data_IF_145239053970
#
_entry.id   IF_145239053970
#
_cell.length_a   1.000
_cell.length_b   1.000
_cell.length_c   1.000
_cell.angle_alpha   90.00
_cell.angle_beta   90.00
_cell.angle_gamma   90.00
#
_symmetry.space_group_name_H-M   'P 1'
#
loop_
_entity.id
_entity.type
_entity.pdbx_description
1 polymer ?
#
# COMPACT_ATOMS: atom_id res chain seq x y z
N UNK A 1 3.24 -22.17 -3.26
CA UNK A 1 2.98 -21.62 -3.80
C UNK A 1 3.66 -20.85 -4.34
N UNK A 2 3.48 -20.46 -4.12
CA UNK A 2 3.25 -20.00 -4.39
C UNK A 2 3.82 -18.98 -4.35
N UNK A 3 4.13 -19.36 -4.72
CA UNK A 3 3.78 -17.97 -5.10
C UNK A 3 3.67 -17.33 -5.23
N UNK A 4 4.09 -16.51 -4.42
CA UNK A 4 3.22 -15.72 -4.93
C UNK A 4 4.13 -14.79 -5.11
N UNK A 5 4.05 -14.45 -5.94
CA UNK A 5 4.85 -13.38 -6.27
C UNK A 5 4.40 -11.83 -5.79
N UNK A 6 3.43 -11.86 -5.49
CA UNK A 6 3.44 -10.69 -4.85
C UNK A 6 4.01 -9.97 -3.81
N UNK A 7 4.26 -8.94 -3.82
CA UNK A 7 5.16 -7.67 -2.75
C UNK A 7 4.31 -7.91 -1.69
N UNK A 8 5.11 -7.84 -0.39
CA UNK A 8 4.34 -8.03 0.95
C UNK A 8 4.10 -6.34 1.16
N UNK A 9 4.92 -5.64 0.36
CA UNK A 9 4.98 -4.24 0.86
C UNK A 9 4.70 -3.32 -0.44
N UNK A 10 3.80 -2.23 0.13
CA UNK A 10 3.22 -1.40 -0.70
C UNK A 10 4.32 -0.14 -1.44
N UNK A 11 4.23 0.28 -2.30
CA UNK A 11 4.99 1.84 -2.62
C UNK A 11 3.74 2.32 -3.25
N UNK A 12 4.44 4.03 -3.16
CA UNK A 12 3.83 5.00 -3.73
C UNK A 12 3.23 4.92 -5.18
N UNK A 13 3.68 4.38 -5.84
CA UNK A 13 3.68 3.95 -7.27
C UNK A 13 2.24 3.14 -7.21
N UNK A 14 2.54 1.79 -6.19
CA UNK A 14 1.26 0.72 -6.44
C UNK A 14 0.37 1.54 -5.84
N UNK A 15 0.20 2.87 -4.94
CA UNK A 15 -1.17 3.57 -4.87
C UNK A 15 -1.43 4.06 -5.65
N UNK A 16 -0.53 4.83 -6.71
CA UNK A 16 -1.56 5.36 -7.89
C UNK A 16 -1.99 4.82 -8.27
N UNK A 17 -1.26 3.06 -8.94
CA UNK A 17 -1.77 2.42 -9.49
C UNK A 17 -3.78 1.98 -9.11
N UNK A 18 -3.60 1.68 -8.40
CA UNK A 18 -4.27 1.43 -7.47
C UNK A 18 -5.93 2.38 -7.20
N UNK A 19 -5.15 3.17 -6.94
CA UNK A 19 -6.41 4.47 -6.63
C UNK A 19 -6.65 5.49 -7.83
N UNK A 20 -5.42 5.41 -8.58
CA UNK A 20 -5.65 6.63 -9.98
C UNK A 20 -5.23 8.04 -9.04
N UNK A 21 -4.26 8.01 -7.60
CA UNK A 21 -4.02 8.90 -7.01
C UNK A 21 -3.06 10.11 -7.86
N UNK A 22 -2.61 10.87 -7.83
CA UNK A 22 -1.60 11.52 -8.39
C UNK A 22 -0.55 10.71 -7.38
N UNK A 23 1.08 11.37 -7.76
CA UNK A 23 2.15 10.80 -6.81
C UNK A 23 1.98 11.25 -5.77
N UNK A 24 2.08 13.12 -5.64
CA UNK A 24 1.78 13.67 -4.32
C UNK A 24 1.17 13.30 -3.19
N UNK A 25 -0.34 12.87 -3.88
CA UNK A 25 -1.50 12.08 -2.96
C UNK A 25 -1.23 10.87 -2.62
N UNK A 26 -0.49 10.30 -3.49
CA UNK A 26 -0.09 8.79 -2.83
C UNK A 26 1.16 8.80 -1.50
N UNK A 27 1.82 9.72 -1.81
CA UNK A 27 2.58 9.74 -0.89
C UNK A 27 2.24 10.16 0.57
N UNK A 28 1.47 11.27 0.29
CA UNK A 28 0.81 11.64 1.71
C UNK A 28 0.05 10.24 2.38
N UNK A 29 -0.82 10.12 1.19
CA UNK A 29 -1.50 8.90 1.93
C UNK A 29 -0.41 7.58 2.45
N UNK A 30 0.84 6.91 2.24
CA UNK A 30 1.84 6.44 2.62
C UNK A 30 1.78 7.22 4.03
N UNK A 31 2.06 8.31 4.22
CA UNK A 31 2.82 9.10 5.19
C UNK A 31 1.46 8.67 6.36
N UNK A 32 0.15 9.15 5.83
CA UNK A 32 -1.16 8.62 7.03
C UNK A 32 -0.92 7.45 7.81
N UNK A 33 -0.47 6.76 6.46
CA UNK A 33 -1.05 5.03 7.12
C UNK A 33 0.66 4.81 8.18
N UNK A 34 1.49 5.25 7.84
CA UNK A 34 2.90 5.04 8.53
C UNK A 34 2.40 5.60 10.19
N UNK A 35 1.70 6.58 10.18
CA UNK A 35 1.27 7.50 11.76
C UNK A 35 0.38 6.69 11.93
N UNK A 36 -0.58 6.24 11.65
CA UNK A 36 -1.87 5.17 11.67
C UNK A 36 -1.25 4.03 12.42
N UNK A 37 -0.27 3.57 12.31
CA UNK A 37 0.07 2.56 12.67
C UNK A 37 1.66 2.29 13.47
N UNK A 38 2.19 4.36 13.80
CA UNK A 38 3.14 4.25 14.54
C UNK A 38 4.62 3.81 14.11
N UNK A 39 4.63 3.41 12.76
CA UNK A 39 5.74 3.21 12.14
C UNK A 39 6.55 4.73 11.76
N UNK A 40 8.07 4.21 11.99
CA UNK A 40 8.71 5.60 12.10
C UNK A 40 8.89 6.09 10.62
N UNK A 41 9.49 6.99 10.25
CA UNK A 41 9.63 7.80 8.93
C UNK A 41 10.57 6.88 8.04
N UNK A 42 9.72 6.30 6.97
CA UNK A 42 10.54 5.25 5.67
C UNK A 42 10.87 4.09 5.62
N UNK A 43 9.50 3.38 7.18
CA UNK A 43 9.38 2.65 7.69
C UNK A 43 8.13 1.86 5.81
N UNK A 44 8.26 0.48 5.92
CA UNK A 44 6.96 -0.46 4.13
C UNK A 44 6.41 0.13 5.47
N UNK A 45 4.80 -0.12 4.96
CA UNK A 45 3.84 -0.54 4.72
C UNK A 45 3.51 -1.79 4.31
N UNK A 46 2.92 -2.62 4.54
CA UNK A 46 2.43 -3.83 3.98
C UNK A 46 1.25 -3.94 3.74
N UNK A 47 1.15 -4.89 2.70
CA UNK A 47 -0.56 -4.78 1.59
C UNK A 47 -1.78 -4.92 2.93
N UNK A 48 -1.25 -5.56 3.86
CA UNK A 48 -2.35 -5.99 4.96
C UNK A 48 -2.92 -4.61 5.68
N UNK A 49 -1.81 -3.78 5.72
CA UNK A 49 -1.97 -2.59 6.91
C UNK A 49 -2.86 -1.23 6.00
N UNK A 50 -2.60 -1.74 4.65
CA UNK A 50 -2.72 -0.58 3.19
C UNK A 50 -4.56 -1.09 3.06
N UNK A 51 -4.45 -2.16 3.26
CA UNK A 51 -5.84 -2.78 3.23
C UNK A 51 -6.67 -2.51 4.13
N UNK A 52 -6.26 -2.67 5.51
CA UNK A 52 -7.30 -2.07 6.37
C UNK A 52 -7.47 -0.92 6.92
N UNK A 53 -6.42 0.08 6.04
CA UNK A 53 -6.14 1.49 6.65
C UNK A 53 -7.33 2.26 5.47
N UNK A 54 -7.44 1.15 4.29
CA UNK A 54 -8.26 1.64 3.03
C UNK A 54 -9.57 1.53 3.10
N UNK A 55 -9.33 0.36 3.62
CA UNK A 55 -11.30 -0.65 3.89
C UNK A 55 -10.91 -1.64 2.34
N UNK A 56 -10.07 -1.30 1.64
CA UNK A 56 -9.90 -2.04 0.18
C UNK A 56 -9.32 -3.72 1.13
N UNK A 57 -10.13 -4.55 -0.27
CA UNK A 57 -9.65 -6.23 -0.47
C UNK A 57 -8.71 -6.20 -0.79
N UNK A 58 -7.63 -7.36 -0.31
CA UNK A 58 -6.52 -7.94 -0.42
C UNK A 58 -6.63 -8.35 -1.67
N UNK A 59 -7.40 -8.79 -2.18
CA UNK A 59 -7.52 -10.09 -3.22
C UNK A 59 -7.88 -8.92 -4.80
N UNK A 60 -8.17 -7.83 -4.40
CA UNK A 60 -8.67 -6.42 -5.29
C UNK A 60 -7.03 -5.86 -5.55
N UNK A 61 -6.19 -5.57 -4.57
CA UNK A 61 -5.23 -4.75 -4.30
C UNK A 61 -3.90 -6.10 -5.18
N UNK A 62 -3.47 -7.15 -4.78
CA UNK A 62 -3.00 -7.35 -5.16
C UNK A 62 -2.91 -7.85 -6.96
N UNK A 63 -3.71 -7.57 -7.23
CA UNK A 63 -3.65 -7.46 -8.84
C UNK A 63 -3.03 -6.58 -9.67
N UNK A 64 -2.90 -5.67 -8.78
CA UNK A 64 -2.11 -4.25 -9.09
C UNK A 64 -0.60 -4.69 -9.09
N UNK A 65 -0.40 -5.35 -8.30
CA UNK A 65 1.21 -5.70 -7.57
C UNK A 65 1.89 -6.86 -8.34
N UNK A 66 2.65 -6.46 -9.25
CA UNK A 66 3.46 -7.53 -10.25
C UNK A 66 4.83 -6.63 -9.91
#
# INVERSE_FOLDING_TARGET
MATIPNRMVIYAKDIQNITGRSERAACKLLARIRQAYSKTRGAFVSVEEFCTYTGLRPEHVVLFLV
#
